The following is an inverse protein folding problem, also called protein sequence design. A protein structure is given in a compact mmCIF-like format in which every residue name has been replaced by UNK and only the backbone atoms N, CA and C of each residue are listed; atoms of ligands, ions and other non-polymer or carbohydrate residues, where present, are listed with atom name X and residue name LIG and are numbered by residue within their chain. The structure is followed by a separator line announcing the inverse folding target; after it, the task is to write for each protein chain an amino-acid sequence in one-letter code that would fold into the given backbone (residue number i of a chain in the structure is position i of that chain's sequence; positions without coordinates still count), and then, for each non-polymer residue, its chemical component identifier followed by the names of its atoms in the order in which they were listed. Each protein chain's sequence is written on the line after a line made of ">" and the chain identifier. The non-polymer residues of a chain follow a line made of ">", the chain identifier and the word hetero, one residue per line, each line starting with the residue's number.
data_IF_287972595561
#
_entry.id   IF_287972595561
#
_cell.length_a   1.000
_cell.length_b   1.000
_cell.length_c   1.000
_cell.angle_alpha   90.00
_cell.angle_beta   90.00
_cell.angle_gamma   90.00
#
_symmetry.space_group_name_H-M   'P 1'
#
loop_
_entity.id
_entity.type
_entity.pdbx_description
1 polymer ?
#
# COMPACT_ATOMS: atom_id res chain seq x y z
N UNK A 1 5.78 -55.24 -50.63
CA UNK A 1 4.64 -54.65 -49.14
C UNK A 1 6.07 -54.27 -47.95
N UNK A 2 7.02 -53.60 -48.28
CA UNK A 2 7.69 -53.89 -47.01
C UNK A 2 8.42 -52.09 -47.12
N UNK A 3 7.95 -50.83 -48.01
CA UNK A 3 8.57 -50.03 -47.79
C UNK A 3 7.84 -48.84 -47.29
N UNK A 4 6.20 -48.90 -47.39
CA UNK A 4 5.50 -47.89 -46.72
C UNK A 4 5.22 -47.91 -45.04
N UNK A 5 5.91 -49.42 -44.56
CA UNK A 5 5.72 -49.10 -43.24
C UNK A 5 6.66 -48.35 -41.96
N UNK A 6 7.76 -47.90 -43.24
CA UNK A 6 8.78 -47.57 -42.43
C UNK A 6 8.72 -45.67 -42.94
N UNK A 7 7.66 -45.40 -43.50
CA UNK A 7 7.00 -43.84 -43.29
C UNK A 7 6.49 -42.90 -42.61
N UNK A 8 5.88 -43.96 -42.31
CA UNK A 8 4.75 -43.53 -40.74
C UNK A 8 5.55 -43.74 -39.33
N UNK A 9 6.77 -44.09 -39.08
CA UNK A 9 7.03 -44.20 -38.10
C UNK A 9 7.87 -42.62 -37.80
N UNK A 10 8.42 -41.84 -38.98
CA UNK A 10 9.17 -40.64 -39.11
C UNK A 10 7.69 -39.59 -38.70
N UNK A 11 6.80 -39.85 -39.50
CA UNK A 11 5.69 -38.85 -38.91
C UNK A 11 5.36 -38.80 -37.47
N UNK A 12 4.67 -40.25 -36.78
CA UNK A 12 4.65 -40.42 -35.54
C UNK A 12 6.03 -40.05 -34.52
N UNK A 13 7.01 -40.26 -35.00
CA UNK A 13 8.33 -39.89 -34.29
C UNK A 13 8.42 -37.74 -34.28
N UNK A 14 7.95 -37.25 -35.55
CA UNK A 14 8.47 -36.26 -35.14
C UNK A 14 6.75 -35.37 -34.72
N UNK A 15 5.79 -35.83 -34.56
CA UNK A 15 5.07 -35.67 -34.08
C UNK A 15 5.07 -35.39 -32.31
N UNK A 16 5.53 -36.41 -31.62
CA UNK A 16 6.17 -36.52 -30.30
C UNK A 16 6.97 -35.39 -29.64
N UNK A 17 8.12 -35.60 -30.81
CA UNK A 17 9.12 -34.16 -30.53
C UNK A 17 8.66 -33.20 -30.24
N UNK A 18 7.77 -33.00 -31.56
CA UNK A 18 6.66 -30.97 -31.37
C UNK A 18 5.71 -30.89 -30.36
N UNK A 19 5.24 -32.10 -29.79
CA UNK A 19 4.53 -32.12 -28.37
C UNK A 19 5.15 -31.77 -27.18
N UNK A 20 6.25 -32.41 -27.45
CA UNK A 20 7.01 -32.45 -26.29
C UNK A 20 7.65 -31.41 -25.66
N UNK A 21 7.96 -30.19 -26.38
CA UNK A 21 8.61 -29.19 -27.04
C UNK A 21 7.20 -27.90 -26.09
N UNK A 22 6.62 -28.01 -26.11
CA UNK A 22 5.53 -27.14 -25.94
C UNK A 22 4.50 -27.46 -24.40
N UNK A 23 5.29 -28.35 -23.70
CA UNK A 23 5.30 -28.14 -22.37
C UNK A 23 6.54 -28.41 -21.47
N UNK A 24 7.04 -27.07 -21.55
CA UNK A 24 8.33 -26.57 -20.86
C UNK A 24 7.23 -26.00 -19.71
N UNK A 25 7.43 -26.48 -18.55
CA UNK A 25 6.50 -25.40 -17.66
C UNK A 25 7.52 -24.05 -17.37
N UNK A 26 6.89 -22.81 -17.75
CA UNK A 26 7.65 -21.45 -17.38
C UNK A 26 8.17 -21.79 -16.16
N UNK A 27 9.33 -22.06 -16.21
CA UNK A 27 10.15 -21.92 -14.48
C UNK A 27 10.24 -20.77 -14.55
N UNK A 28 9.36 -19.65 -13.86
CA UNK A 28 9.42 -18.77 -13.35
C UNK A 28 11.06 -18.48 -12.32
N UNK A 29 11.61 -18.24 -13.07
CA UNK A 29 13.16 -17.79 -12.52
C UNK A 29 13.21 -16.42 -11.27
N UNK A 30 13.13 -16.99 -10.35
CA UNK A 30 13.24 -15.81 -8.92
C UNK A 30 14.80 -15.23 -9.20
N UNK A 31 14.73 -14.21 -8.60
CA UNK A 31 16.28 -13.14 -8.63
C UNK A 31 17.17 -14.23 -7.40
N UNK A 32 17.99 -13.83 -7.87
CA UNK A 32 19.33 -14.57 -7.50
C UNK A 32 19.36 -13.97 -6.29
N UNK A 33 19.60 -13.24 -5.66
CA UNK A 33 19.43 -12.59 -4.51
C UNK A 33 18.96 -11.64 -4.02
N UNK A 34 17.99 -11.00 -2.35
CA UNK A 34 17.12 -10.58 -2.14
C UNK A 34 17.69 -10.34 -0.44
N UNK A 35 17.84 -8.71 -0.76
CA UNK A 35 17.73 -8.24 0.35
C UNK A 35 17.09 -7.17 1.22
N UNK A 36 16.38 -7.67 2.27
CA UNK A 36 15.46 -7.07 3.26
C UNK A 36 16.21 -6.27 4.15
N UNK A 37 16.09 -4.65 3.94
CA UNK A 37 16.38 -3.78 5.16
C UNK A 37 14.84 -3.12 5.62
N UNK A 38 15.38 -3.29 6.83
CA UNK A 38 14.43 -2.39 8.09
C UNK A 38 15.14 -1.91 8.98
N UNK A 39 14.68 -1.10 9.23
CA UNK A 39 15.28 -0.10 10.71
C UNK A 39 14.16 -0.03 11.59
N UNK A 40 13.60 -0.56 12.28
CA UNK A 40 12.75 -0.92 13.24
C UNK A 40 11.99 -2.27 13.34
N UNK A 41 11.52 -2.56 14.56
CA UNK A 41 10.88 -3.98 14.83
C UNK A 41 9.70 -3.44 14.89
N UNK A 42 8.75 -2.80 14.68
CA UNK A 42 7.11 -2.65 14.79
C UNK A 42 6.39 -4.36 14.30
N UNK A 43 5.85 -4.07 15.23
CA UNK A 43 4.75 -5.60 14.97
C UNK A 43 4.38 -5.82 13.60
N UNK A 44 3.99 -4.48 12.91
CA UNK A 44 3.92 -4.40 11.51
C UNK A 44 4.81 -4.81 9.89
N UNK A 45 6.03 -4.55 10.82
CA UNK A 45 7.90 -4.51 10.25
C UNK A 45 7.52 -6.40 10.39
N UNK A 46 8.05 -6.90 11.24
CA UNK A 46 8.08 -8.23 12.02
C UNK A 46 6.80 -9.56 10.93
N UNK A 47 5.55 -8.89 11.40
CA UNK A 47 4.70 -9.47 10.44
C UNK A 47 4.81 -9.68 8.79
N UNK A 48 5.33 -8.47 8.23
CA UNK A 48 5.70 -8.51 7.33
C UNK A 48 6.66 -9.27 6.53
N UNK A 49 8.00 -9.08 7.19
CA UNK A 49 9.64 -10.17 6.88
C UNK A 49 9.12 -11.39 7.16
N UNK A 50 8.05 -11.67 8.22
CA UNK A 50 7.87 -13.18 8.64
C UNK A 50 6.88 -13.75 7.29
N UNK A 51 6.30 -12.96 7.01
CA UNK A 51 5.27 -13.38 5.59
C UNK A 51 5.73 -13.81 3.87
N UNK A 52 7.00 -12.78 4.06
CA UNK A 52 7.52 -12.41 3.02
C UNK A 52 8.86 -13.92 2.91
N UNK A 53 9.16 -14.27 3.80
CA UNK A 53 9.56 -15.39 4.22
C UNK A 53 9.35 -16.44 3.69
N UNK A 54 7.98 -16.44 4.16
CA UNK A 54 7.15 -17.79 4.33
C UNK A 54 6.46 -17.73 2.94
N UNK A 55 6.44 -16.94 1.54
CA UNK A 55 6.09 -16.71 0.42
C UNK A 55 7.11 -17.31 -0.25
N UNK A 56 8.44 -16.99 -0.36
CA UNK A 56 9.72 -17.01 -1.11
C UNK A 56 10.29 -17.94 -1.01
N UNK A 57 9.81 -19.03 -0.10
CA UNK A 57 10.48 -20.29 0.38
C UNK A 57 12.04 -20.35 -0.09
N UNK A 58 12.81 -21.12 0.51
CA UNK A 58 14.09 -21.26 1.54
C UNK A 58 15.49 -21.68 -0.41
N UNK A 59 14.31 -22.05 -1.56
CA UNK A 59 15.56 -22.85 -2.25
C UNK A 59 16.10 -21.17 -3.02
N UNK A 60 15.38 -20.26 -2.93
CA UNK A 60 16.37 -18.87 -3.96
C UNK A 60 17.28 -18.43 -2.88
N UNK A 61 18.48 -18.53 -3.27
CA UNK A 61 19.70 -17.85 -2.57
C UNK A 61 19.27 -16.77 -2.13
N UNK A 62 17.91 -16.26 -1.30
CA UNK A 62 17.82 -15.22 -0.21
C UNK A 62 18.71 -14.95 0.82
N UNK A 63 19.84 -14.11 0.70
CA UNK A 63 20.04 -13.75 1.75
C UNK A 63 19.48 -13.02 2.66
N UNK A 64 18.91 -12.70 3.22
CA UNK A 64 18.13 -11.78 4.46
C UNK A 64 19.30 -10.89 5.09
N UNK A 65 19.64 -10.29 4.70
CA UNK A 65 20.50 -9.23 5.56
C UNK A 65 19.55 -8.23 6.49
N UNK A 66 18.93 -8.77 7.57
CA UNK A 66 18.20 -7.62 8.53
C UNK A 66 18.73 -6.86 9.05
N UNK A 67 19.15 -5.74 8.97
CA UNK A 67 20.48 -4.84 9.61
C UNK A 67 19.57 -4.26 10.81
N UNK A 68 20.11 -4.24 12.04
CA UNK A 68 19.55 -3.36 12.70
C UNK A 68 20.04 -2.20 13.43
N UNK A 69 19.25 -1.26 13.56
CA UNK A 69 19.88 -0.32 13.93
C UNK A 69 21.14 -0.07 14.97
N UNK A 70 22.25 0.85 15.03
CA UNK A 70 22.76 1.72 15.66
C UNK A 70 23.62 2.72 14.72
N UNK A 71 23.78 4.04 13.94
CA UNK A 71 25.10 4.83 14.67
C UNK A 71 26.26 4.24 13.81
N UNK A 72 25.75 4.67 12.13
CA UNK A 72 27.06 4.70 11.25
C UNK A 72 26.70 3.18 10.08
N UNK A 73 25.90 3.22 9.12
CA UNK A 73 25.75 2.09 8.35
C UNK A 73 26.88 2.20 7.53
N UNK A 74 27.76 1.12 7.92
CA UNK A 74 28.28 0.42 6.65
C UNK A 74 28.19 -0.91 6.54
N UNK A 75 26.85 -0.74 5.58
CA UNK A 75 25.94 -2.24 5.21
C UNK A 75 26.98 -2.56 3.83
N UNK A 76 27.51 -3.97 3.96
CA UNK A 76 27.98 -4.49 2.47
C UNK A 76 27.04 -5.09 1.74
N UNK A 77 25.85 -4.37 1.13
CA UNK A 77 24.83 -5.20 0.62
C UNK A 77 25.88 -5.82 -0.97
N UNK A 78 25.19 -6.77 -0.89
CA UNK A 78 25.99 -7.39 -1.84
C UNK A 78 25.83 -6.63 -3.14
N UNK A 79 26.76 -6.78 -4.16
CA UNK A 79 26.54 -6.12 -5.45
C UNK A 79 25.45 -7.45 -6.58
N UNK A 80 24.52 -6.58 -7.09
CA UNK A 80 23.39 -7.71 -7.60
C UNK A 80 22.07 -8.27 -6.90
N UNK A 81 21.77 -7.10 -5.93
CA UNK A 81 20.91 -7.72 -5.36
C UNK A 81 19.42 -7.16 -5.38
N UNK A 82 18.23 -7.49 -5.47
CA UNK A 82 16.98 -6.69 -5.25
C UNK A 82 16.88 -6.20 -3.36
N UNK A 83 16.87 -4.62 -3.43
CA UNK A 83 16.45 -4.55 -2.05
C UNK A 83 14.91 -4.14 -1.64
N UNK A 84 14.56 -4.75 -0.51
CA UNK A 84 13.28 -4.53 0.41
C UNK A 84 13.70 -3.93 1.10
N UNK A 85 13.21 -2.19 0.70
CA UNK A 85 13.14 -1.50 1.99
C UNK A 85 11.91 -1.55 2.79
N UNK A 86 11.46 -1.61 3.69
CA UNK A 86 10.64 -1.54 4.73
C UNK A 86 10.59 -0.66 5.81
N UNK A 87 10.00 0.70 5.12
CA UNK A 87 9.60 1.98 6.43
C UNK A 87 10.22 2.87 6.07
N UNK A 88 9.68 4.09 6.38
CA UNK A 88 10.19 5.76 5.82
C UNK A 88 12.03 5.70 5.64
N UNK A 89 12.46 5.49 6.66
CA UNK A 89 14.08 5.01 7.08
C UNK A 89 14.70 4.33 6.48
N UNK A 90 14.60 3.15 6.36
CA UNK A 90 15.23 2.20 5.55
C UNK A 90 15.20 2.71 4.12
N UNK A 91 13.80 3.16 3.17
CA UNK A 91 13.97 4.07 2.03
C UNK A 91 14.72 4.89 1.90
N UNK A 92 15.18 5.35 3.04
CA UNK A 92 15.87 6.66 2.60
C UNK A 92 17.04 5.97 2.65
N UNK A 93 17.79 5.56 3.73
CA UNK A 93 19.01 4.40 3.55
C UNK A 93 18.98 4.11 2.13
N UNK A 94 18.33 3.38 1.39
CA UNK A 94 18.41 2.42 -0.07
C UNK A 94 18.35 3.61 -0.58
N UNK A 95 18.24 4.90 -0.64
CA UNK A 95 18.37 5.98 -1.46
C UNK A 95 19.87 6.34 -1.81
N UNK A 96 20.59 6.28 -0.87
CA UNK A 96 21.74 6.24 -1.31
C UNK A 96 22.48 4.86 -1.39
N UNK A 97 22.60 3.98 -1.71
CA UNK A 97 22.78 3.21 -2.71
C UNK A 97 23.07 3.42 -3.93
N UNK A 98 24.44 2.23 -4.35
CA UNK A 98 24.34 2.19 -6.40
C UNK A 98 23.33 2.97 -6.99
N UNK A 99 23.26 3.66 -7.68
CA UNK A 99 21.80 3.84 -8.57
C UNK A 99 21.36 3.00 -9.21
N UNK A 100 22.13 1.98 -9.64
CA UNK A 100 22.06 0.41 -10.62
C UNK A 100 21.49 -0.49 -9.50
N UNK A 101 21.21 -0.51 -7.97
CA UNK A 101 20.83 -1.45 -6.91
C UNK A 101 19.46 -1.25 -7.07
N UNK A 102 18.50 -2.22 -7.94
CA UNK A 102 17.32 -1.91 -7.77
C UNK A 102 16.48 -2.09 -6.42
N UNK A 103 15.70 -1.09 -6.06
CA UNK A 103 14.97 -0.78 -4.48
C UNK A 103 13.16 -0.76 -4.44
N UNK A 104 12.80 -1.18 -3.91
CA UNK A 104 10.86 -1.71 -3.91
C UNK A 104 10.89 -1.38 -2.52
N UNK A 105 10.44 0.09 -1.88
CA UNK A 105 10.21 0.44 -0.87
C UNK A 105 8.98 -0.01 -0.45
N UNK A 106 8.36 -0.45 0.71
CA UNK A 106 6.93 -1.28 1.08
C UNK A 106 6.95 -0.29 2.51
N UNK A 107 5.53 -0.15 3.05
CA UNK A 107 5.51 0.12 4.36
C UNK A 107 5.60 1.54 4.51
N UNK A 108 5.50 2.23 3.57
CA UNK A 108 6.30 3.74 3.49
C UNK A 108 4.90 4.47 2.31
N UNK A 109 4.75 5.87 3.29
CA UNK A 109 3.43 6.42 2.86
C UNK A 109 4.15 6.86 1.32
N UNK A 110 2.92 7.48 0.47
CA UNK A 110 3.16 7.97 -0.67
C UNK A 110 4.49 9.59 -0.63
N UNK A 111 3.98 10.24 0.09
CA UNK A 111 4.25 11.51 0.54
C UNK A 111 5.98 11.29 0.72
N UNK A 112 6.09 10.42 1.89
CA UNK A 112 7.36 10.20 1.82
C UNK A 112 8.51 9.40 0.88
N UNK A 113 7.69 8.12 0.13
CA UNK A 113 8.49 8.27 -0.66
C UNK A 113 8.76 9.13 -2.00
N UNK A 114 7.80 9.97 -2.43
CA UNK A 114 8.11 11.12 -3.36
C UNK A 114 9.12 12.10 -3.55
N UNK A 115 9.05 12.45 -1.67
CA UNK A 115 10.39 13.31 -0.89
C UNK A 115 11.40 12.44 -1.78
N UNK A 116 12.13 11.00 -1.03
CA UNK A 116 13.07 10.30 -1.09
C UNK A 116 13.39 10.02 -2.73
N UNK A 117 12.61 9.97 -3.45
CA UNK A 117 12.70 9.50 -4.58
C UNK A 117 13.37 10.88 -5.28
N UNK A 118 12.97 12.26 -5.01
CA UNK A 118 13.37 13.24 -5.58
C UNK A 118 14.78 13.92 -4.67
N UNK A 119 14.91 13.79 -3.41
CA UNK A 119 15.88 13.94 -2.93
C UNK A 119 17.12 13.16 -3.17
N UNK A 120 16.77 11.72 -3.73
CA UNK A 120 17.83 10.55 -3.87
C UNK A 120 18.41 10.76 -5.19
N UNK A 121 17.92 11.80 -6.61
CA UNK A 121 18.18 11.73 -7.71
C UNK A 121 18.16 10.03 -8.47
N UNK A 122 17.29 9.08 -7.95
CA UNK A 122 17.56 8.05 -8.17
C UNK A 122 16.28 8.12 -9.23
N UNK A 123 16.39 6.76 -10.42
CA UNK A 123 15.67 6.71 -11.74
C UNK A 123 14.25 6.17 -10.77
N UNK A 124 13.25 6.47 -11.31
CA UNK A 124 11.91 5.66 -11.23
C UNK A 124 11.76 4.21 -11.83
N UNK A 125 12.62 4.06 -12.70
CA UNK A 125 12.66 2.22 -13.10
C UNK A 125 13.68 1.63 -12.15
N UNK A 126 14.46 2.53 -11.66
CA UNK A 126 15.25 1.38 -10.13
C UNK A 126 14.95 2.03 -8.85
N UNK A 127 14.00 2.64 -8.16
CA UNK A 127 13.33 2.91 -7.06
C UNK A 127 12.02 3.28 -7.05
N UNK A 128 11.16 2.15 -6.58
CA UNK A 128 9.88 1.49 -6.90
C UNK A 128 9.21 1.55 -5.44
N UNK A 129 7.99 1.75 -5.16
CA UNK A 129 7.83 1.55 -4.12
C UNK A 129 5.66 0.76 -4.47
N UNK A 130 5.29 -0.04 -2.81
CA UNK A 130 3.99 -0.44 -3.36
C UNK A 130 3.92 0.41 -1.61
N UNK A 131 3.43 1.77 -1.48
CA UNK A 131 2.43 3.00 -0.86
C UNK A 131 1.53 2.39 0.12
N UNK A 132 1.75 2.97 1.65
CA UNK A 132 0.40 3.19 2.39
C UNK A 132 -0.72 3.13 2.10
N UNK A 133 -0.67 4.62 1.31
CA UNK A 133 -1.91 5.03 0.78
C UNK A 133 -2.81 4.17 -0.19
N UNK A 134 -3.84 4.76 0.11
CA UNK A 134 -5.33 3.75 -0.50
C UNK A 134 -5.50 4.99 -1.42
N UNK A 135 -6.30 4.28 -3.06
CA UNK A 135 -6.59 4.91 -3.61
C UNK A 135 -7.73 6.13 -3.24
N UNK A 136 -8.02 7.25 -3.61
CA UNK A 136 -8.79 8.22 -2.93
C UNK A 136 -10.69 7.40 -3.67
N UNK A 137 -10.13 6.47 -4.68
CA UNK A 137 -12.05 5.87 -4.95
C UNK A 137 -12.52 5.02 -4.00
N UNK A 138 -11.24 4.17 -3.83
CA UNK A 138 -11.52 2.91 -3.05
C UNK A 138 -11.94 3.49 -1.19
N UNK A 139 -11.42 5.00 -0.54
CA UNK A 139 -11.75 5.69 0.10
C UNK A 139 -12.78 6.16 0.36
N UNK A 140 -13.67 6.64 -0.91
CA UNK A 140 -14.51 7.69 -0.88
C UNK A 140 -16.07 6.12 -1.50
N UNK A 141 -15.23 4.89 -2.13
CA UNK A 141 -16.27 4.18 -2.12
C UNK A 141 -16.72 3.17 -0.71
N UNK A 142 -16.11 3.32 -0.09
CA UNK A 142 -16.31 2.65 1.56
C UNK A 142 -17.20 3.40 1.83
N UNK A 143 -17.16 5.15 2.09
CA UNK A 143 -17.63 6.52 2.57
C UNK A 143 -19.06 5.60 1.96
N UNK A 144 -19.37 5.59 0.64
CA UNK A 144 -20.75 5.51 0.00
C UNK A 144 -21.04 4.27 0.40
N UNK A 145 -20.29 3.66 1.11
CA UNK A 145 -21.06 1.93 1.16
C UNK A 145 -21.48 2.53 2.45
N UNK A 146 -21.39 2.55 3.42
CA UNK A 146 -21.79 3.37 4.64
C UNK A 146 -22.49 4.20 4.94
N UNK A 147 -22.71 5.23 3.99
CA UNK A 147 -23.52 6.50 3.71
C UNK A 147 -23.96 6.74 2.20
N UNK A 148 -24.76 6.07 2.13
CA UNK A 148 -25.16 6.20 0.39
C UNK A 148 -25.74 7.53 0.25
N UNK A 149 -26.81 8.22 1.20
CA UNK A 149 -26.50 9.81 1.38
C UNK A 149 -25.63 10.54 1.11
N UNK A 150 -24.53 10.40 1.29
CA UNK A 150 -23.22 11.24 1.18
C UNK A 150 -23.23 12.53 0.04
N UNK A 151 -23.27 13.79 0.93
CA UNK A 151 -23.01 14.63 -0.68
C UNK A 151 -22.12 15.45 -0.06
N UNK A 152 -21.30 16.04 1.11
CA UNK A 152 -20.01 16.23 1.69
C UNK A 152 -19.34 15.39 2.79
N UNK A 153 -17.99 15.78 2.46
CA UNK A 153 -17.05 15.63 3.28
C UNK A 153 -16.22 16.55 3.88
N UNK A 154 -15.70 16.58 5.55
CA UNK A 154 -14.98 17.06 5.69
C UNK A 154 -13.30 16.50 6.03
N UNK A 155 -11.90 17.66 5.08
CA UNK A 155 -11.01 16.88 5.49
C UNK A 155 -10.07 17.91 5.74
N UNK A 156 -8.79 17.95 6.62
CA UNK A 156 -7.76 18.51 7.34
C UNK A 156 -6.71 17.88 6.34
N UNK A 157 -5.73 19.16 5.70
CA UNK A 157 -4.75 18.92 4.58
C UNK A 157 -3.52 19.66 5.82
N UNK A 158 -2.38 19.19 6.10
CA UNK A 158 -1.01 19.97 6.05
C UNK A 158 0.02 19.94 5.33
N UNK A 159 1.24 20.59 5.67
CA UNK A 159 1.95 20.42 5.14
C UNK A 159 2.35 19.97 3.83
N UNK A 160 2.52 18.07 4.49
CA UNK A 160 2.63 16.56 4.03
C UNK A 160 1.58 16.58 3.20
N UNK A 161 0.15 16.62 3.52
CA UNK A 161 -0.76 16.15 2.65
C UNK A 161 -1.58 16.69 1.54
N UNK A 162 -1.06 18.34 1.88
CA UNK A 162 -2.01 19.41 0.61
C UNK A 162 -1.29 19.13 -1.05
N UNK A 163 -0.73 18.34 -1.24
CA UNK A 163 -0.33 18.12 -2.80
C UNK A 163 -1.51 17.31 -3.45
N UNK A 164 -2.30 16.46 -2.16
CA UNK A 164 -3.23 15.20 -2.70
C UNK A 164 -4.45 16.04 -3.13
N UNK A 165 -4.86 17.58 -2.54
CA UNK A 165 -5.88 18.12 -2.71
C UNK A 165 -7.03 17.97 -4.10
N UNK A 166 -5.81 18.22 -4.80
CA UNK A 166 -6.45 18.16 -5.97
C UNK A 166 -6.82 16.28 -6.88
N UNK A 167 -6.30 15.69 -6.42
CA UNK A 167 -6.36 14.01 -6.35
C UNK A 167 -7.74 13.92 -5.74
N UNK A 168 -7.77 14.02 -4.49
CA UNK A 168 -8.68 13.84 -3.56
C UNK A 168 -10.11 14.49 -4.33
N UNK A 169 -10.30 15.93 -4.82
CA UNK A 169 -10.99 16.80 -5.20
C UNK A 169 -11.48 16.15 -6.57
N UNK A 170 -11.06 15.50 -7.66
CA UNK A 170 -11.25 15.05 -8.50
C UNK A 170 -11.70 13.49 -8.54
N UNK A 171 -11.24 12.84 -7.34
CA UNK A 171 -12.29 11.34 -7.65
C UNK A 171 -13.69 11.37 -6.56
N UNK A 172 -13.72 12.63 -5.56
CA UNK A 172 -15.17 12.94 -5.44
C UNK A 172 -15.93 13.52 -5.74
N UNK A 173 -15.93 14.13 -7.24
CA UNK A 173 -16.56 14.51 -8.35
C UNK A 173 -17.18 13.40 -9.06
N UNK A 174 -16.06 12.50 -9.03
CA UNK A 174 -16.50 11.76 -9.97
C UNK A 174 -18.21 10.48 -9.32
N UNK A 175 -17.69 10.56 -7.85
CA UNK A 175 -19.18 10.40 -7.05
C UNK A 175 -19.99 11.32 -6.27
N UNK A 176 -19.77 12.43 -7.02
CA UNK A 176 -20.85 13.47 -6.68
C UNK A 176 -20.66 13.98 -5.33
N UNK A 177 -19.43 13.73 -4.45
CA UNK A 177 -19.49 14.53 -3.23
C UNK A 177 -18.32 15.51 -3.31
N UNK A 178 -18.93 16.69 -2.17
CA UNK A 178 -18.41 17.47 -2.04
C UNK A 178 -17.00 17.65 -1.20
N UNK A 179 -16.53 18.24 -1.49
CA UNK A 179 -14.83 18.18 -0.24
C UNK A 179 -14.30 19.77 0.00
N UNK A 180 -15.26 19.87 1.94
CA UNK A 180 -14.25 20.58 2.26
C UNK A 180 -13.53 20.68 3.13
N UNK A 181 -12.30 20.80 1.98
CA UNK A 181 -10.92 21.02 3.27
C UNK A 181 -10.73 22.50 3.83
N UNK A 182 -9.96 22.00 4.76
CA UNK A 182 -9.38 23.37 5.55
C UNK A 182 -7.50 22.78 6.01
N UNK A 183 -7.05 23.94 5.24
CA UNK A 183 -5.49 23.68 6.06
C UNK A 183 -4.83 23.86 7.06
N UNK A 184 -3.97 23.33 7.56
CA UNK A 184 -3.26 23.43 8.83
C UNK A 184 -2.09 23.52 8.50
N UNK A 185 -1.69 24.81 8.77
CA UNK A 185 0.30 24.74 8.84
C UNK A 185 0.83 25.07 10.15
N UNK A 186 0.39 25.07 10.87
CA UNK A 186 0.50 25.15 12.41
C UNK A 186 -0.07 24.46 13.23
N UNK A 187 0.19 23.79 14.25
CA UNK A 187 -0.09 22.66 15.19
C UNK A 187 -1.42 23.28 15.78
N UNK A 188 -0.98 24.21 16.11
CA UNK A 188 -2.24 25.75 16.90
C UNK A 188 -3.25 26.21 16.53
N UNK A 189 -3.41 25.76 15.12
CA UNK A 189 -4.39 25.92 13.90
C UNK A 189 -5.25 25.14 14.53
N UNK A 190 -4.89 23.85 14.63
CA UNK A 190 -5.63 22.45 14.46
C UNK A 190 -6.75 22.33 14.57
N UNK A 191 -7.12 22.44 16.31
CA UNK A 191 -8.40 22.65 16.92
C UNK A 191 -9.61 23.45 16.33
N UNK A 192 -9.05 24.89 15.94
CA UNK A 192 -9.91 26.28 15.57
C UNK A 192 -10.47 25.13 13.83
N UNK A 193 -9.47 24.64 12.92
CA UNK A 193 -9.89 24.21 12.08
C UNK A 193 -10.70 22.97 11.84
N UNK A 194 -10.48 22.13 13.07
CA UNK A 194 -11.26 21.15 13.05
C UNK A 194 -12.74 21.17 13.59
N UNK A 195 -12.87 22.33 14.48
CA UNK A 195 -14.34 22.91 15.14
C UNK A 195 -15.10 23.88 13.79
N UNK A 196 -14.50 23.99 13.11
CA UNK A 196 -15.08 24.55 11.92
C UNK A 196 -15.35 23.53 11.09
N UNK A 197 -14.70 22.81 10.46
CA UNK A 197 -15.41 21.48 9.69
C UNK A 197 -16.62 20.77 10.74
N UNK A 198 -16.90 20.80 12.01
CA UNK A 198 -17.97 20.01 12.28
C UNK A 198 -19.35 20.84 12.63
N UNK A 199 -18.76 22.47 12.19
CA UNK A 199 -20.22 23.14 12.42
C UNK A 199 -21.33 22.77 11.08
N UNK A 200 -21.01 21.86 10.18
CA UNK A 200 -22.15 21.17 9.53
C UNK A 200 -22.12 20.65 9.59
N UNK A 201 -21.77 19.33 10.79
CA UNK A 201 -22.02 17.94 10.67
C UNK A 201 -21.78 17.35 9.17
N UNK A 202 -20.93 16.65 9.01
CA UNK A 202 -20.12 16.24 7.71
C UNK A 202 -19.26 14.67 8.08
N UNK A 203 -19.21 14.06 7.21
CA UNK A 203 -17.89 13.02 7.54
C UNK A 203 -16.25 13.70 7.66
N UNK A 204 -15.67 13.59 8.38
CA UNK A 204 -14.28 13.43 8.57
C UNK A 204 -13.68 12.33 7.69
N UNK A 205 -12.99 12.60 6.48
CA UNK A 205 -12.08 11.47 5.99
C UNK A 205 -10.76 12.07 6.63
N UNK A 206 -9.85 11.13 6.99
CA UNK A 206 -8.88 11.47 7.52
C UNK A 206 -7.39 11.08 7.03
N UNK A 207 -6.87 11.93 6.32
CA UNK A 207 -5.91 11.68 5.31
C UNK A 207 -4.22 11.91 6.44
N UNK A 208 -4.01 10.84 5.98
CA UNK A 208 -2.49 10.56 6.79
C UNK A 208 -1.57 12.20 6.74
N UNK A 209 -1.04 13.16 7.51
CA UNK A 209 -0.30 14.13 7.77
C UNK A 209 0.37 14.03 9.29
N UNK A 210 1.86 14.20 9.37
CA UNK A 210 2.94 14.47 10.29
C UNK A 210 2.58 15.39 11.44
N UNK A 211 1.76 16.60 10.86
CA UNK A 211 1.17 17.85 11.89
C UNK A 211 -0.16 16.98 12.14
N UNK A 212 -0.78 16.54 11.73
CA UNK A 212 -2.51 16.67 11.59
C UNK A 212 -2.90 15.49 12.94
N UNK A 213 -2.17 13.89 12.24
CA UNK A 213 -2.66 12.99 12.65
C UNK A 213 -1.14 12.15 13.61
N UNK A 214 -0.71 12.81 14.65
CA UNK A 214 0.13 12.50 15.78
C UNK A 214 -0.31 11.35 16.73
N UNK A 215 0.14 10.55 17.59
CA UNK A 215 -0.28 9.88 18.72
C UNK A 215 -0.80 10.92 19.67
N UNK A 216 -0.78 11.92 20.25
CA UNK A 216 -1.28 12.88 20.52
C UNK A 216 -2.85 13.56 20.00
N UNK A 217 -2.77 14.14 19.08
CA UNK A 217 -3.68 14.90 18.49
C UNK A 217 -4.67 13.79 17.96
N UNK A 218 -4.23 12.61 17.25
CA UNK A 218 -5.00 11.45 17.03
C UNK A 218 -6.36 11.71 17.73
N UNK A 219 -6.05 11.39 19.07
CA UNK A 219 -7.22 11.17 20.25
C UNK A 219 -8.73 12.44 20.16
N UNK A 220 -7.63 13.59 20.51
CA UNK A 220 -8.59 14.68 20.38
C UNK A 220 -8.89 14.59 19.19
N UNK A 221 -8.72 14.93 17.65
CA UNK A 221 -9.31 14.59 16.62
C UNK A 221 -10.68 13.28 17.32
N UNK A 222 -10.42 12.57 17.72
CA UNK A 222 -11.73 11.53 17.20
C UNK A 222 -12.43 12.03 18.87
N UNK A 223 -12.13 12.52 19.79
CA UNK A 223 -13.02 12.99 20.79
C UNK A 223 -13.95 14.32 20.30
N UNK A 224 -13.12 15.24 19.49
CA UNK A 224 -14.21 16.07 18.97
C UNK A 224 -15.24 15.75 17.81
N UNK A 225 -14.67 14.99 17.26
CA UNK A 225 -15.67 14.49 16.25
C UNK A 225 -16.43 13.87 17.09
N UNK A 226 -16.23 12.64 18.05
CA UNK A 226 -17.22 12.37 18.82
C UNK A 226 -18.55 13.07 19.33
N UNK A 227 -18.09 13.97 20.11
CA UNK A 227 -18.84 15.10 20.85
C UNK A 227 -19.62 15.99 19.67
N UNK A 228 -19.12 15.77 18.33
CA UNK A 228 -20.11 16.76 17.16
C UNK A 228 -20.88 15.58 16.12
N UNK A 229 -20.91 14.56 17.05
CA UNK A 229 -21.46 13.06 16.30
C UNK A 229 -21.19 13.37 14.83
N UNK A 230 -20.08 13.72 14.42
CA UNK A 230 -19.22 13.58 13.19
C UNK A 230 -18.61 12.04 13.08
N UNK A 231 -19.19 10.98 12.26
CA UNK A 231 -18.25 10.24 11.71
C UNK A 231 -16.57 10.44 11.37
N UNK A 232 -15.91 9.47 11.75
CA UNK A 232 -14.93 9.54 11.64
C UNK A 232 -14.51 8.40 10.19
N UNK A 233 -13.64 8.31 8.78
CA UNK A 233 -13.31 7.50 8.08
C UNK A 233 -11.33 7.33 8.18
N UNK A 234 -11.21 6.42 8.75
CA UNK A 234 -9.50 6.22 9.24
C UNK A 234 -8.97 5.65 7.60
N UNK A 235 -7.48 6.22 7.91
CA UNK A 235 -6.38 5.33 6.85
C UNK A 235 -5.71 4.12 7.13
N UNK A 236 -6.26 3.59 8.04
CA UNK A 236 -5.80 2.25 9.01
C UNK A 236 -6.22 1.78 9.85
N UNK A 237 -5.90 0.60 10.53
CA UNK A 237 -6.76 -0.35 10.80
C UNK A 237 -6.71 -0.08 12.52
N UNK A 238 -5.84 0.66 13.23
CA UNK A 238 -5.28 0.85 14.28
C UNK A 238 -6.22 2.36 14.69
N UNK A 239 -6.41 3.00 13.53
CA UNK A 239 -6.77 4.22 13.67
C UNK A 239 -9.05 4.15 13.91
N UNK A 240 -9.19 3.41 13.10
CA UNK A 240 -10.36 2.32 12.96
C UNK A 240 -10.72 1.88 14.46
N UNK A 241 -9.83 1.36 14.70
CA UNK A 241 -10.39 0.34 16.50
C UNK A 241 -9.47 1.54 17.29
N UNK A 242 -9.10 2.59 17.33
CA UNK A 242 -9.00 3.86 18.05
C UNK A 242 -10.02 4.74 18.47
N UNK A 243 -11.06 4.70 17.26
CA UNK A 243 -12.38 5.57 17.14
C UNK A 243 -12.93 6.24 15.77
N UNK A 244 -12.30 5.81 15.02
CA UNK A 244 -12.58 5.74 13.73
C UNK A 244 -13.78 4.96 13.45
N UNK A 245 -14.99 5.08 12.45
CA UNK A 245 -16.14 4.62 11.85
C UNK A 245 -15.48 3.06 11.14
N UNK A 246 -14.63 3.42 10.55
CA UNK A 246 -14.00 2.46 9.72
C UNK A 246 -12.97 3.01 9.00
N UNK A 247 -11.82 1.70 8.30
CA UNK A 247 -10.91 2.13 7.60
C UNK A 247 -10.84 1.38 6.51
N UNK A 248 -9.92 1.46 5.47
CA UNK A 248 -9.74 0.78 3.87
C UNK A 248 -8.25 1.01 4.36
N UNK A 249 -7.57 -0.50 4.25
CA UNK A 249 -6.01 -0.28 4.39
C UNK A 249 -5.62 -1.80 3.83
N UNK A 250 -4.46 -2.06 3.85
CA UNK A 250 -3.81 -3.11 3.51
C UNK A 250 -3.14 -3.39 4.65
N UNK A 251 -2.83 -5.01 4.89
CA UNK A 251 -2.35 -5.40 5.77
C UNK A 251 -1.21 -5.89 5.95
N UNK A 252 0.10 -6.18 6.76
CA UNK A 252 1.45 -6.45 6.41
C UNK A 252 1.63 -8.03 5.72
N UNK A 253 0.78 -8.48 5.58
CA UNK A 253 0.53 -10.31 4.83
C UNK A 253 0.31 -9.50 3.68
N UNK A 254 -0.57 -8.76 2.87
CA UNK A 254 -0.93 -8.38 1.79
C UNK A 254 0.13 -7.87 1.12
N UNK A 255 1.21 -7.17 1.52
CA UNK A 255 2.10 -6.10 1.12
C UNK A 255 3.00 -7.59 0.95
N UNK A 256 3.32 -8.00 1.98
CA UNK A 256 3.89 -9.43 1.38
C UNK A 256 4.00 -10.26 0.30
N UNK A 257 2.40 -10.74 0.21
CA UNK A 257 1.92 -11.36 -0.45
C UNK A 257 2.15 -10.81 -2.16
N UNK A 258 1.79 -9.18 -2.43
CA UNK A 258 2.10 -8.41 -3.16
C UNK A 258 3.50 -8.36 -3.94
N UNK A 259 4.42 -8.43 -2.77
CA UNK A 259 6.26 -8.23 -3.31
C UNK A 259 6.74 -9.55 -3.52
N UNK A 260 6.17 -10.81 -2.85
CA UNK A 260 6.61 -12.21 -3.23
C UNK A 260 6.08 -12.29 -4.61
N UNK A 261 4.65 -11.89 -5.07
CA UNK A 261 4.27 -12.48 -6.21
C UNK A 261 5.14 -11.54 -7.51
N UNK A 262 5.25 -9.85 -7.16
CA UNK A 262 6.03 -9.03 -7.68
C UNK A 262 7.38 -9.38 -8.20
N UNK A 263 7.95 -10.37 -6.94
CA UNK A 263 9.88 -11.03 -7.00
C UNK A 263 9.58 -11.51 -8.17
N UNK A 264 8.37 -12.50 -8.11
CA UNK A 264 8.05 -13.96 -9.07
C UNK A 264 7.97 -13.71 -10.54
N UNK A 265 7.59 -12.75 -10.87
CA UNK A 265 7.55 -12.01 -11.82
C UNK A 265 8.22 -11.23 -12.88
N UNK A 266 9.19 -10.54 -11.80
CA UNK A 266 10.71 -9.78 -12.06
C UNK A 266 11.75 -10.60 -12.96
N UNK A 267 11.75 -10.43 -14.15
CA UNK A 267 13.31 -11.15 -14.70
C UNK A 267 14.41 -11.22 -14.28
N UNK A 268 15.07 -12.19 -14.24
CA UNK A 268 16.43 -12.16 -13.26
C UNK A 268 17.33 -10.82 -14.33
N UNK A 269 17.64 -10.36 -15.10
CA UNK A 269 18.66 -9.90 -16.04
C UNK A 269 17.74 -8.27 -16.68
N UNK A 270 16.70 -8.18 -16.01
CA UNK A 270 16.03 -6.83 -16.41
C UNK A 270 15.73 -5.69 -14.87
N UNK A 271 16.69 -5.11 -14.86
CA UNK A 271 16.50 -4.09 -13.32
C UNK A 271 15.25 -3.55 -13.63
N UNK A 272 14.29 -2.98 -14.80
CA UNK A 272 13.34 -2.20 -14.55
C UNK A 272 11.85 -2.94 -13.78
N UNK A 273 12.05 -1.81 -12.81
CA UNK A 273 10.96 -2.07 -11.30
C UNK A 273 9.71 -1.63 -12.30
N UNK A 274 8.74 -1.84 -12.31
CA UNK A 274 7.27 -1.51 -12.50
C UNK A 274 7.25 0.09 -11.44
N UNK A 275 6.03 0.95 -11.71
CA UNK A 275 5.92 2.33 -11.31
C UNK A 275 5.32 2.07 -10.17
N UNK A 276 5.98 2.97 -9.10
CA UNK A 276 5.15 2.88 -7.79
C UNK A 276 4.32 3.11 -7.66
N UNK A 277 3.03 2.38 -6.71
CA UNK A 277 1.73 2.57 -6.54
C UNK A 277 1.17 1.97 -5.27
N UNK A 278 -0.37 1.90 -5.20
CA UNK A 278 -0.91 1.13 -3.80
C UNK A 278 -1.12 -0.13 -4.52
N UNK A 279 -0.88 -1.14 -2.93
CA UNK A 279 -1.32 -1.76 -2.82
C UNK A 279 -2.77 -2.71 -3.55
N UNK A 280 -3.04 -3.41 -4.59
CA UNK A 280 -3.94 -4.02 -4.90
C UNK A 280 -4.82 -4.72 -4.30
N UNK A 281 -4.34 -5.81 -3.17
CA UNK A 281 -5.01 -6.08 -1.97
C UNK A 281 -5.23 -5.21 -0.98
N UNK A 282 -6.38 -5.08 -0.60
CA UNK A 282 -6.90 -4.02 0.96
C UNK A 282 -7.94 -5.02 1.74
N UNK A 283 -8.01 -4.40 2.51
CA UNK A 283 -9.27 -5.47 3.70
C UNK A 283 -9.68 -3.83 4.17
N UNK A 284 -10.66 -4.02 4.77
CA UNK A 284 -11.64 -2.72 5.47
C UNK A 284 -12.08 -3.41 7.08
N UNK A 285 -11.45 -2.02 7.97
CA UNK A 285 -12.26 -2.41 8.96
C UNK A 285 -13.31 -1.91 9.24
N UNK A 286 -14.28 -1.99 10.33
CA UNK A 286 -15.39 -1.24 10.63
C UNK A 286 -15.33 -1.41 12.47
N UNK A 287 -15.68 -0.10 12.62
CA UNK A 287 -15.72 -0.20 14.41
C UNK A 287 -17.37 -0.42 14.32
N UNK A 288 -17.75 -1.45 14.89
CA UNK A 288 -19.38 -1.70 15.47
C UNK A 288 -20.11 -0.91 16.42
N UNK A 289 -18.84 -0.72 17.11
CA UNK A 289 -19.05 0.08 18.41
C UNK A 289 -18.97 1.25 18.13
N UNK A 290 -18.51 2.30 17.54
CA UNK A 290 -18.53 3.58 17.04
C UNK A 290 -19.67 3.83 16.43
N UNK A 291 -20.04 2.44 15.64
CA UNK A 291 -21.54 2.84 14.53
C UNK A 291 -22.57 2.88 15.59
N UNK A 292 -22.83 1.98 16.19
CA UNK A 292 -24.25 2.04 17.42
C UNK A 292 -24.12 3.35 18.03
N UNK A 293 -22.79 3.81 19.01
CA UNK A 293 -22.42 4.84 19.85
C UNK A 293 -23.17 6.36 18.72
N UNK A 294 -22.88 6.26 17.61
CA UNK A 294 -23.34 6.98 16.73
C UNK A 294 -24.68 6.44 15.89
N UNK A 295 -25.40 5.68 15.91
CA UNK A 295 -26.62 5.77 16.04
C UNK A 295 -26.80 5.59 14.16
N UNK A 296 -25.60 4.61 13.44
CA UNK A 296 -25.33 4.35 12.59
C UNK A 296 -25.34 2.80 12.16
N UNK A 297 -26.59 2.69 11.35
CA UNK A 297 -26.90 1.46 11.10
C UNK A 297 -26.04 0.66 9.96
N UNK A 298 -24.78 -0.35 9.59
CA UNK A 298 -24.13 -0.38 9.10
C UNK A 298 -24.78 -2.15 8.41
N UNK A 299 -24.21 -2.01 6.98
CA UNK A 299 -24.76 -3.71 6.26
C UNK A 299 -23.52 -4.48 6.86
N UNK A 300 -23.55 -5.84 6.18
CA UNK A 300 -22.37 -6.43 6.49
C UNK A 300 -21.39 -5.82 5.84
N UNK A 301 -20.38 -6.23 6.78
CA UNK A 301 -18.42 -6.22 5.98
C UNK A 301 -18.16 -6.95 4.56
N UNK A 302 -18.80 -8.25 4.04
CA UNK A 302 -18.80 -8.61 2.69
C UNK A 302 -19.42 -7.71 2.41
N UNK A 303 -20.85 -6.89 2.34
CA UNK A 303 -21.42 -6.55 0.98
C UNK A 303 -20.83 -5.34 0.64
N UNK A 304 -20.13 -4.86 1.95
CA UNK A 304 -18.94 -3.22 1.59
C UNK A 304 -18.43 -3.65 0.53
N UNK A 305 -17.39 -4.61 1.07
CA UNK A 305 -16.09 -4.93 0.49
C UNK A 305 -16.43 -5.09 -0.75
N UNK A 306 -17.64 -5.62 -1.38
CA UNK A 306 -17.90 -6.11 -2.60
C UNK A 306 -18.44 -4.85 -3.29
N UNK A 307 -18.81 -3.63 -3.04
CA UNK A 307 -19.77 -2.39 -2.95
C UNK A 307 -18.49 -2.01 -3.93
N UNK A 308 -17.09 -2.02 -2.84
CA UNK A 308 -15.61 -1.01 -3.03
C UNK A 308 -15.40 -1.79 -4.31
N UNK A 309 -15.11 -3.01 -4.61
CA UNK A 309 -14.54 -3.59 -5.83
C UNK A 309 -15.51 -3.33 -7.11
N UNK A 310 -16.67 -3.11 -6.77
CA UNK A 310 -17.83 -2.43 -7.65
C UNK A 310 -17.06 -1.24 -8.48
N UNK A 311 -17.03 -0.41 -7.79
CA UNK A 311 -16.53 0.71 -7.92
C UNK A 311 -15.45 1.08 -8.75
N UNK A 312 -14.60 0.13 -8.33
CA UNK A 312 -13.19 0.14 -8.86
C UNK A 312 -12.51 -0.31 -9.92
N UNK A 313 -13.97 -1.03 -10.60
CA UNK A 313 -13.81 -1.30 -11.83
C UNK A 313 -14.31 -0.63 -13.49
#
# INVERSE_FOLDING_TARGET
>A
MHSLFKSYWHILARACVLVSACVLPNIAHAWGNLTILTTNDTTAVTEFVKQLKLEINEQSSIKVNVSKNDSGLSINIPKDTLVIAVGTQALSYAGNLDESTPVIGVLVPKSSYESILKDSGRGADHFSAIYLDQPFNRQLSLVKAIFPNIFSIGVLLGPVSQFQSNDLQSAAKKMSIEVNIRLVNRADELQFNLEKLMLGKQLLLAIPDPLIYTRETAQTILLTTYRHQVPVIGFSQSYAKSGAIAAVFSSPKQYASEIANLIKQLPKDQVILPTARAANKFSIEINRQVARSLDIQITDDALIYQKILKDER
#
